data_IF_241140924469
#
_entry.id   IF_241140924469
#
_cell.length_a   1.000
_cell.length_b   1.000
_cell.length_c   1.000
_cell.angle_alpha   90.00
_cell.angle_beta   90.00
_cell.angle_gamma   90.00
#
_symmetry.space_group_name_H-M   'P 1'
#
loop_
_entity.id
_entity.type
_entity.pdbx_description
1 polymer ?
#
# COMPACT_ATOMS: atom_id res chain seq x y z
N UNK A 1 -16.98 -67.66 -1.80
CA UNK A 1 -15.67 -67.07 -1.28
C UNK A 1 -16.08 -65.65 -1.35
N UNK A 2 -16.20 -64.96 -0.08
CA UNK A 2 -16.56 -63.82 0.13
C UNK A 2 -15.43 -62.60 -0.24
N UNK A 3 -15.28 -61.47 -0.88
CA UNK A 3 -14.78 -60.24 -1.06
C UNK A 3 -15.23 -59.16 0.01
N UNK A 4 -14.52 -59.26 0.80
CA UNK A 4 -14.76 -57.74 1.73
C UNK A 4 -14.50 -56.40 0.88
N UNK A 5 -15.12 -55.64 1.17
CA UNK A 5 -15.30 -53.89 0.61
C UNK A 5 -14.75 -53.49 2.10
N UNK A 6 -13.75 -53.02 2.21
CA UNK A 6 -12.86 -51.89 2.49
C UNK A 6 -13.18 -50.66 2.20
N UNK A 7 -14.12 -50.03 2.55
CA UNK A 7 -13.96 -48.46 2.42
C UNK A 7 -12.89 -47.72 3.22
N UNK A 8 -11.73 -46.91 2.30
CA UNK A 8 -11.10 -45.96 3.18
C UNK A 8 -11.91 -44.78 2.67
N UNK A 9 -12.12 -43.71 4.11
CA UNK A 9 -12.56 -42.67 3.83
C UNK A 9 -11.64 -42.09 3.88
N UNK A 10 -10.77 -40.94 2.83
CA UNK A 10 -9.58 -40.22 2.99
C UNK A 10 -10.06 -38.91 3.84
N UNK A 11 -9.34 -38.44 4.44
CA UNK A 11 -9.27 -37.80 5.37
C UNK A 11 -9.04 -36.62 5.03
N UNK A 12 -9.30 -35.31 5.09
CA UNK A 12 -8.85 -33.77 4.24
C UNK A 12 -9.17 -32.93 5.20
N UNK A 13 -8.10 -33.15 5.97
CA UNK A 13 -7.25 -32.06 6.84
C UNK A 13 -5.78 -31.91 6.20
N UNK A 14 -5.86 -30.68 6.45
CA UNK A 14 -4.59 -29.72 6.42
C UNK A 14 -3.95 -29.73 5.33
N UNK A 15 -3.86 -28.99 4.19
CA UNK A 15 -2.98 -28.72 3.26
C UNK A 15 -2.54 -27.14 3.74
N UNK A 16 -1.94 -26.77 4.67
CA UNK A 16 -1.39 -25.70 5.05
C UNK A 16 -0.18 -25.16 4.14
N UNK A 17 -0.17 -25.04 3.33
CA UNK A 17 0.66 -24.74 2.01
C UNK A 17 1.37 -23.60 3.31
N UNK A 18 2.82 -24.35 3.77
CA UNK A 18 4.10 -23.67 4.13
C UNK A 18 4.31 -23.05 2.86
N UNK A 19 4.62 -21.65 2.72
CA UNK A 19 5.61 -20.86 1.53
C UNK A 19 6.32 -20.98 1.92
N UNK A 20 7.72 -21.76 1.15
CA UNK A 20 8.78 -21.92 1.42
C UNK A 20 9.91 -20.59 1.01
N UNK A 21 10.05 -20.30 2.27
CA UNK A 21 11.32 -19.05 2.46
C UNK A 21 12.14 -19.22 1.58
N UNK A 22 12.07 -18.48 0.48
CA UNK A 22 13.44 -17.86 -0.69
C UNK A 22 14.22 -17.59 0.58
N UNK A 23 15.75 -18.49 -0.06
CA UNK A 23 17.11 -18.07 1.23
C UNK A 23 16.94 -16.45 1.35
N UNK A 24 17.20 -16.01 2.33
CA UNK A 24 17.64 -14.90 2.87
C UNK A 24 18.84 -14.00 2.10
N UNK A 25 18.04 -13.50 1.05
CA UNK A 25 19.22 -11.93 0.56
C UNK A 25 19.27 -11.78 1.46
N UNK A 26 20.87 -10.72 2.03
CA UNK A 26 21.18 -9.97 2.82
C UNK A 26 20.40 -8.61 2.32
N UNK A 27 19.01 -8.42 2.90
CA UNK A 27 17.85 -7.77 2.98
C UNK A 27 18.46 -6.31 4.04
N UNK A 28 19.55 -5.55 4.28
CA UNK A 28 19.61 -4.42 4.40
C UNK A 28 18.18 -4.11 4.85
N UNK A 29 17.81 -3.89 5.79
CA UNK A 29 16.94 -3.03 7.08
C UNK A 29 15.96 -2.35 5.94
N UNK A 30 14.92 -2.44 5.51
CA UNK A 30 13.53 -1.91 4.78
C UNK A 30 12.18 -1.39 5.16
N UNK A 31 12.13 -0.43 5.45
CA UNK A 31 11.36 0.37 6.05
C UNK A 31 10.28 1.06 5.50
N UNK A 32 9.90 0.55 4.85
CA UNK A 32 8.27 0.74 4.01
C UNK A 32 6.93 0.52 4.43
N UNK A 33 6.96 0.71 5.94
CA UNK A 33 5.06 0.86 6.23
C UNK A 33 4.76 1.79 7.37
N UNK A 34 4.73 2.96 6.36
CA UNK A 34 3.44 4.13 7.51
C UNK A 34 3.92 4.70 8.52
N UNK A 35 5.43 5.22 7.97
CA UNK A 35 5.73 6.55 8.97
C UNK A 35 6.75 7.28 8.06
N UNK A 36 6.42 7.91 7.16
CA UNK A 36 6.72 9.27 6.43
C UNK A 36 5.81 10.13 7.28
N UNK A 37 6.27 10.08 8.49
CA UNK A 37 5.85 11.48 9.32
C UNK A 37 6.99 12.65 8.80
N UNK A 38 6.46 13.24 7.40
CA UNK A 38 7.00 14.65 7.89
C UNK A 38 6.22 15.66 8.62
N UNK A 39 7.47 15.58 10.02
CA UNK A 39 7.22 16.44 11.02
C UNK A 39 7.46 17.87 10.25
N UNK A 40 6.52 18.53 10.44
CA UNK A 40 6.59 20.03 9.88
C UNK A 40 7.98 20.65 10.38
N UNK A 41 8.25 20.24 11.68
CA UNK A 41 9.68 21.05 12.48
C UNK A 41 10.87 20.91 12.45
N UNK A 42 11.13 20.00 11.48
CA UNK A 42 13.03 19.94 11.32
C UNK A 42 12.90 20.37 9.79
N UNK A 43 12.97 21.30 9.29
CA UNK A 43 13.70 21.51 8.31
C UNK A 43 15.12 22.43 8.52
N UNK A 44 15.77 21.45 8.83
CA UNK A 44 17.36 22.31 8.87
C UNK A 44 17.67 22.86 7.79
N UNK A 45 17.97 24.06 7.49
CA UNK A 45 18.64 24.45 6.45
C UNK A 45 19.91 24.90 7.13
N UNK A 46 21.66 24.30 6.24
CA UNK A 46 22.35 24.34 6.37
C UNK A 46 22.89 25.43 5.59
N UNK A 47 22.80 26.32 5.82
CA UNK A 47 23.31 27.43 4.54
C UNK A 47 25.14 27.41 4.72
N UNK A 48 25.51 26.52 3.50
CA UNK A 48 26.98 26.52 3.07
C UNK A 48 27.04 27.95 2.53
N UNK A 49 28.20 29.01 3.23
CA UNK A 49 28.95 30.04 2.53
C UNK A 49 29.99 29.86 1.40
N UNK A 50 29.32 29.43 0.84
CA UNK A 50 30.48 29.49 -0.59
C UNK A 50 29.69 30.31 -2.01
N UNK A 51 30.11 30.73 -2.48
CA UNK A 51 29.67 31.80 -3.75
C UNK A 51 29.41 30.88 -4.88
N UNK A 52 28.92 29.64 -5.24
CA UNK A 52 27.96 29.30 -6.02
C UNK A 52 26.60 29.41 -6.20
N UNK A 53 25.61 29.39 -7.47
CA UNK A 53 24.20 29.42 -7.15
C UNK A 53 23.94 27.90 -6.71
N UNK A 54 23.90 28.14 -5.60
CA UNK A 54 23.53 26.88 -4.45
C UNK A 54 21.92 26.52 -4.66
N UNK A 55 21.87 25.15 -5.73
CA UNK A 55 20.30 24.79 -5.52
C UNK A 55 19.90 24.23 -4.25
N UNK A 56 18.82 25.03 -3.90
CA UNK A 56 18.27 24.82 -2.42
C UNK A 56 17.92 22.99 -2.61
N UNK A 57 19.07 22.69 -1.33
CA UNK A 57 19.22 21.53 -1.06
C UNK A 57 18.61 20.91 0.59
N UNK A 58 17.11 20.87 0.11
CA UNK A 58 16.43 20.18 1.43
C UNK A 58 17.04 18.65 1.95
N UNK A 59 17.23 18.49 3.37
CA UNK A 59 17.26 17.35 3.38
C UNK A 59 15.61 16.84 4.35
N UNK A 60 14.86 15.72 3.34
CA UNK A 60 13.88 15.37 4.02
C UNK A 60 14.45 14.05 4.82
N UNK A 61 13.60 14.35 6.54
CA UNK A 61 13.73 13.13 7.41
C UNK A 61 12.10 12.12 7.11
N UNK A 62 12.29 11.58 6.34
CA UNK A 62 11.26 10.39 6.52
C UNK A 62 11.73 9.05 6.70
N UNK A 63 10.70 8.67 7.79
CA UNK A 63 11.17 7.23 8.48
C UNK A 63 12.34 7.28 8.87
N UNK A 64 13.90 6.28 8.29
CA UNK A 64 15.08 5.83 8.36
C UNK A 64 15.77 6.73 7.33
N UNK A 65 15.26 6.34 6.52
CA UNK A 65 15.92 7.51 5.04
C UNK A 65 16.11 8.71 4.96
N UNK A 66 17.17 8.97 4.45
CA UNK A 66 17.76 10.55 4.46
C UNK A 66 17.45 10.83 3.36
N UNK A 67 16.42 11.79 2.50
CA UNK A 67 15.75 11.80 1.36
C UNK A 67 16.41 13.29 1.04
N UNK A 68 16.73 13.62 -0.24
CA UNK A 68 17.50 14.53 -0.62
C UNK A 68 16.78 15.46 -1.36
N UNK A 69 16.11 16.34 -1.54
CA UNK A 69 15.17 17.16 -2.75
C UNK A 69 16.40 18.34 -3.03
N UNK A 70 16.68 18.53 -4.53
CA UNK A 70 17.42 19.34 -4.82
C UNK A 70 16.26 19.89 -6.59
N UNK A 71 16.35 21.09 -5.94
CA UNK A 71 14.84 21.90 -6.91
C UNK A 71 13.78 21.35 -7.19
N UNK A 72 13.48 20.32 -8.35
CA UNK A 72 12.05 19.96 -8.61
C UNK A 72 12.86 18.12 -8.63
N UNK A 73 13.35 17.30 -8.52
CA UNK A 73 14.10 16.16 -8.02
C UNK A 73 14.59 15.89 -6.59
N UNK A 74 13.65 14.66 -6.27
CA UNK A 74 14.21 14.18 -5.05
C UNK A 74 14.93 12.80 -5.28
N UNK A 75 16.24 12.74 -4.41
CA UNK A 75 17.10 11.54 -4.06
C UNK A 75 17.19 10.86 -3.06
N UNK A 76 16.30 9.59 -3.29
CA UNK A 76 16.29 8.52 -2.14
C UNK A 76 17.61 7.25 -2.12
N UNK A 77 17.73 6.59 -1.45
CA UNK A 77 19.14 5.57 -1.67
C UNK A 77 18.46 4.22 -2.04
N UNK A 78 19.07 4.16 -3.62
CA UNK A 78 18.71 2.69 -4.54
C UNK A 78 18.55 1.63 -3.80
N UNK A 79 17.49 0.92 -3.93
CA UNK A 79 17.18 -0.27 -3.70
C UNK A 79 17.05 -1.53 -4.75
N UNK A 80 17.25 -2.80 -4.47
CA UNK A 80 17.35 -3.37 -4.69
C UNK A 80 16.01 -3.49 -6.14
N UNK A 81 14.74 -3.32 -5.64
CA UNK A 81 13.47 -3.07 -6.69
C UNK A 81 13.78 -2.02 -7.18
N UNK A 82 14.70 -0.68 -6.85
CA UNK A 82 14.33 0.69 -7.68
C UNK A 82 14.30 0.31 -8.83
N UNK A 83 14.81 -0.36 -9.73
CA UNK A 83 15.01 -0.60 -11.05
C UNK A 83 13.42 -0.92 -11.59
N UNK A 84 12.67 -2.00 -10.70
CA UNK A 84 11.48 -2.07 -11.06
C UNK A 84 10.55 -1.23 -11.48
N UNK A 85 10.51 -0.06 -9.83
CA UNK A 85 9.80 0.75 -9.59
C UNK A 85 10.30 1.87 -11.01
N UNK A 86 11.45 2.25 -11.20
CA UNK A 86 11.69 3.58 -12.29
C UNK A 86 10.93 2.83 -13.53
N UNK A 87 10.70 1.62 -14.38
CA UNK A 87 10.53 1.03 -15.25
C UNK A 87 8.84 1.22 -15.01
N UNK A 88 7.96 1.04 -14.06
CA UNK A 88 6.85 0.95 -13.45
C UNK A 88 6.64 2.06 -14.18
N UNK A 89 7.20 3.19 -13.32
CA UNK A 89 6.68 5.09 -13.14
C UNK A 89 6.80 5.45 -15.00
N UNK A 90 8.05 4.78 -15.51
CA UNK A 90 8.16 5.10 -16.82
C UNK A 90 6.73 4.36 -17.98
N UNK A 91 6.78 3.55 -17.34
CA UNK A 91 5.18 2.93 -18.09
C UNK A 91 3.70 3.55 -17.70
N UNK A 92 3.36 3.79 -16.56
CA UNK A 92 2.35 4.17 -16.34
C UNK A 92 2.14 5.97 -17.00
N UNK A 93 3.17 6.74 -16.51
CA UNK A 93 3.31 8.26 -17.29
C UNK A 93 3.51 7.91 -18.82
N UNK A 94 4.37 7.04 -19.76
CA UNK A 94 4.13 6.67 -21.26
C UNK A 94 2.43 6.46 -20.99
N UNK A 95 1.72 5.88 -20.64
CA UNK A 95 0.00 5.64 -20.34
C UNK A 95 -0.74 6.63 -20.13
N UNK A 96 0.16 7.70 -20.14
CA UNK A 96 -0.88 9.55 -19.76
C UNK A 96 -1.37 9.33 -18.07
N UNK A 97 -0.93 8.78 -17.11
CA UNK A 97 -1.12 9.30 -15.76
C UNK A 97 -0.03 9.26 -15.45
N UNK A 98 -0.35 10.95 -14.74
CA UNK A 98 0.36 12.46 -14.05
C UNK A 98 0.11 11.84 -12.85
N UNK A 99 -0.39 11.26 -12.04
CA UNK A 99 -0.44 11.17 -11.04
C UNK A 99 0.35 10.27 -9.97
N UNK A 100 1.46 10.27 -10.33
CA UNK A 100 3.01 9.66 -9.71
C UNK A 100 4.22 10.49 -10.31
N UNK A 101 5.37 10.02 -9.24
CA UNK A 101 6.81 11.32 -9.27
C UNK A 101 7.55 10.56 -10.74
N UNK A 102 7.69 11.62 -11.52
CA UNK A 102 8.54 11.66 -12.75
C UNK A 102 9.74 10.88 -12.64
N UNK A 103 10.25 9.26 -13.26
CA UNK A 103 11.31 9.17 -12.98
C UNK A 103 12.38 9.36 -13.70
N UNK A 104 13.54 9.49 -12.93
CA UNK A 104 14.81 10.71 -13.78
C UNK A 104 15.83 9.48 -14.13
N UNK A 105 15.73 8.11 -13.46
CA UNK A 105 17.15 6.85 -13.27
C UNK A 105 17.42 7.12 -11.88
N UNK A 106 18.65 6.21 -12.13
CA UNK A 106 19.69 5.99 -11.26
C UNK A 106 20.51 6.83 -11.71
N UNK A 107 21.34 7.93 -10.55
CA UNK A 107 22.33 8.66 -10.44
C UNK A 107 23.49 8.41 -8.81
N UNK A 108 24.46 8.13 -9.13
CA UNK A 108 25.27 7.87 -8.41
C UNK A 108 25.04 6.60 -6.82
N UNK A 109 24.27 5.74 -6.98
CA UNK A 109 23.89 5.33 -6.21
C UNK A 109 22.42 5.67 -5.85
N UNK A 110 21.82 6.35 -6.47
CA UNK A 110 20.38 6.77 -5.86
C UNK A 110 19.68 6.93 -6.71
N UNK A 111 18.28 6.62 -6.26
CA UNK A 111 17.16 6.88 -7.56
C UNK A 111 16.42 8.04 -7.08
N UNK A 112 16.17 8.60 -8.49
CA UNK A 112 15.99 9.95 -9.03
C UNK A 112 14.44 10.06 -9.49
N UNK A 113 13.69 10.65 -8.23
CA UNK A 113 12.67 11.23 -8.90
C UNK A 113 12.15 12.17 -8.90
N UNK A 114 10.97 12.74 -9.67
CA UNK A 114 10.33 14.18 -9.57
C UNK A 114 10.06 14.33 -8.45
N UNK A 115 9.69 15.59 -7.80
CA UNK A 115 9.04 16.30 -6.52
C UNK A 115 7.95 16.45 -6.85
N UNK A 116 6.91 16.10 -6.23
CA UNK A 116 5.13 15.95 -6.69
C UNK A 116 4.99 17.22 -5.65
N UNK A 117 4.78 18.54 -5.70
CA UNK A 117 4.14 19.92 -5.10
C UNK A 117 2.64 19.56 -4.34
N UNK A 118 2.65 19.33 -3.11
CA UNK A 118 1.11 19.14 -2.27
C UNK A 118 1.76 18.89 -0.99
N UNK A 119 0.90 18.53 0.12
CA UNK A 119 0.92 17.80 1.44
C UNK A 119 0.64 16.62 1.20
N UNK A 120 1.74 15.89 2.40
CA UNK A 120 1.30 14.46 2.85
C UNK A 120 -0.13 14.21 4.44
N UNK A 121 -0.67 13.80 4.35
CA UNK A 121 -1.31 13.59 5.49
C UNK A 121 -1.53 12.56 5.88
N UNK A 122 -1.32 12.71 7.58
CA UNK A 122 -1.66 11.31 8.43
C UNK A 122 -2.87 11.30 9.34
N UNK A 123 -3.76 11.48 7.90
CA UNK A 123 -5.22 11.43 8.69
C UNK A 123 -6.03 9.85 8.95
N UNK A 124 -6.84 9.72 10.17
CA UNK A 124 -7.57 8.81 10.30
C UNK A 124 -8.99 9.05 9.22
N UNK A 125 -8.86 7.65 8.98
CA UNK A 125 -9.90 7.38 7.39
C UNK A 125 -10.95 8.07 7.59
N UNK A 126 -11.83 7.68 9.33
CA UNK A 126 -13.12 7.86 9.81
C UNK A 126 -13.28 9.85 9.45
N UNK A 127 -11.85 10.53 9.44
CA UNK A 127 -11.81 11.83 9.54
C UNK A 127 -11.89 12.40 8.08
N UNK A 128 -11.31 11.52 7.58
CA UNK A 128 -11.51 12.21 5.67
C UNK A 128 -12.80 12.54 5.30
N UNK A 129 -12.59 13.78 4.46
CA UNK A 129 -14.03 13.82 4.42
C UNK A 129 -14.43 13.07 2.89
N UNK A 130 -15.62 12.96 2.76
CA UNK A 130 -16.31 11.62 1.46
C UNK A 130 -16.20 12.31 -0.14
N UNK A 131 -15.72 13.57 0.08
CA UNK A 131 -15.00 14.43 -1.28
C UNK A 131 -13.69 13.74 -1.82
N UNK A 132 -12.86 14.15 -0.96
CA UNK A 132 -11.37 13.16 -0.75
C UNK A 132 -11.42 11.50 -1.06
N UNK A 133 -12.52 11.09 -0.14
CA UNK A 133 -12.49 9.55 -0.10
C UNK A 133 -12.80 8.91 -1.52
N UNK A 134 -13.59 9.58 -2.22
CA UNK A 134 -14.03 9.12 -3.93
C UNK A 134 -12.74 9.80 -4.64
N UNK A 135 -12.62 10.95 -4.54
CA UNK A 135 -10.94 10.92 -5.21
C UNK A 135 -9.73 10.56 -5.25
N UNK A 136 -9.70 9.71 -3.85
CA UNK A 136 -8.50 8.77 -3.76
C UNK A 136 -8.96 7.39 -4.38
N UNK A 137 -10.25 7.11 -4.84
CA UNK A 137 -10.25 5.71 -4.87
C UNK A 137 -10.55 6.07 -7.00
N UNK A 138 -11.24 7.20 -7.61
CA UNK A 138 -10.61 7.76 -8.63
C UNK A 138 -9.34 7.79 -9.32
N UNK A 139 -8.05 8.24 -8.16
CA UNK A 139 -6.50 8.30 -8.34
C UNK A 139 -6.13 6.58 -8.08
N UNK A 140 -6.78 6.09 -7.46
CA UNK A 140 -6.26 4.39 -7.92
C UNK A 140 -6.57 3.82 -8.66
N UNK A 141 -7.84 4.13 -9.12
CA UNK A 141 -8.56 3.10 -10.93
C UNK A 141 -8.02 3.71 -11.56
N UNK A 142 -7.09 4.96 -11.77
CA UNK A 142 -6.35 5.77 -13.02
C UNK A 142 -5.04 4.79 -12.66
N UNK A 143 -4.39 4.96 -11.87
CA UNK A 143 -3.11 3.99 -11.47
C UNK A 143 -3.37 2.87 -12.42
N UNK A 144 -4.24 1.96 -11.72
CA UNK A 144 -3.91 0.23 -12.60
C UNK A 144 -4.86 0.47 -13.97
N UNK A 145 -5.07 1.27 -14.29
CA UNK A 145 -5.79 1.18 -15.84
C UNK A 145 -4.54 1.15 -16.43
N UNK A 146 -3.38 2.55 -15.81
CA UNK A 146 -2.38 2.56 -16.62
C UNK A 146 -1.04 1.88 -16.01
N UNK A 147 -1.36 0.99 -15.19
CA UNK A 147 -0.50 -0.36 -14.61
C UNK A 147 -0.86 -1.48 -15.70
N UNK A 148 -1.77 -1.37 -16.30
CA UNK A 148 -2.64 -2.57 -17.21
C UNK A 148 -1.44 -2.92 -18.05
N UNK A 149 -1.37 -4.20 -18.57
CA UNK A 149 -0.17 -4.29 -19.84
C UNK A 149 1.47 -3.91 -19.43
N UNK A 150 2.04 -4.00 -17.98
CA UNK A 150 3.08 -3.65 -17.84
C UNK A 150 3.46 -4.98 -17.19
N UNK A 151 4.52 -5.33 -18.42
CA UNK A 151 5.49 -6.44 -17.80
C UNK A 151 6.24 -6.89 -16.78
N UNK A 152 6.01 -7.61 -16.03
CA UNK A 152 6.85 -7.45 -14.80
C UNK A 152 7.93 -8.61 -14.73
N UNK A 153 7.85 -9.34 -16.18
CA UNK A 153 8.70 -10.63 -16.24
C UNK A 153 10.51 -9.97 -15.79
N UNK A 154 10.58 -10.98 -15.14
CA UNK A 154 12.72 -10.79 -14.78
C UNK A 154 12.62 -9.37 -14.28
N UNK A 155 11.54 -8.56 -13.51
CA UNK A 155 11.70 -7.90 -12.30
C UNK A 155 12.05 -8.36 -11.28
N UNK A 156 13.00 -7.19 -10.08
CA UNK A 156 12.62 -7.54 -8.37
C UNK A 156 11.59 -6.57 -7.55
N UNK A 157 11.26 -7.65 -7.24
CA UNK A 157 9.67 -6.67 -5.58
C UNK A 157 10.44 -6.80 -4.76
N UNK A 158 10.25 -5.66 -3.81
CA UNK A 158 10.05 -5.84 -2.26
C UNK A 158 9.90 -6.93 -1.91
N UNK A 159 7.90 -7.24 -2.20
CA UNK A 159 7.29 -8.30 -1.56
C UNK A 159 7.23 -9.51 -2.75
N UNK A 160 6.49 -10.52 -2.92
CA UNK A 160 6.32 -12.03 -3.70
C UNK A 160 5.26 -11.04 -4.15
N UNK A 161 5.20 -11.87 -5.73
CA UNK A 161 3.79 -11.42 -6.58
C UNK A 161 2.57 -12.12 -5.69
N UNK A 162 1.92 -11.40 -5.85
CA UNK A 162 -0.03 -11.75 -5.32
C UNK A 162 -0.70 -12.70 -6.46
N UNK A 163 -1.44 -13.41 -6.25
CA UNK A 163 -2.28 -13.96 -7.52
C UNK A 163 -3.84 -14.03 -7.56
N UNK A 164 -4.98 -13.94 -8.38
CA UNK A 164 -3.88 -13.71 -9.69
C UNK A 164 -3.00 -12.14 -9.89
N UNK A 165 -1.84 -12.11 -10.41
CA UNK A 165 -1.26 -11.42 -11.05
C UNK A 165 -1.95 -10.25 -12.16
N UNK A 166 -2.65 -9.18 -11.89
CA UNK A 166 -3.68 -8.88 -13.12
C UNK A 166 -2.90 -7.05 -13.42
N UNK A 167 -2.48 -6.72 -12.34
CA UNK A 167 -1.66 -5.44 -12.29
C UNK A 167 -0.63 -5.99 -11.57
N UNK A 168 0.58 -4.41 -11.38
CA UNK A 168 1.41 -4.29 -10.89
C UNK A 168 0.51 -2.70 -9.67
N UNK A 169 0.29 -4.15 -8.43
CA UNK A 169 -0.09 -2.80 -7.54
C UNK A 169 0.61 -2.05 -7.05
N UNK A 170 0.47 -1.19 -6.09
CA UNK A 170 1.22 0.05 -5.88
C UNK A 170 1.25 -0.40 -3.85
N UNK A 171 0.49 -1.39 -3.75
CA UNK A 171 0.89 -2.18 -2.27
C UNK A 171 0.57 -1.56 -1.13
N UNK A 172 0.82 -0.38 -0.83
CA UNK A 172 0.63 0.73 0.21
C UNK A 172 -0.06 1.89 -0.04
N UNK A 173 -1.40 1.96 -0.97
CA UNK A 173 -1.90 2.80 -1.30
C UNK A 173 -2.68 3.47 -0.37
N UNK A 174 -1.98 4.62 0.33
CA UNK A 174 -2.67 5.02 1.87
C UNK A 174 -2.82 6.57 2.24
N UNK A 175 -3.35 7.36 2.54
CA UNK A 175 -3.04 9.32 2.87
C UNK A 175 -1.78 9.46 3.35
N UNK A 176 -1.03 8.43 3.91
CA UNK A 176 0.38 8.74 3.84
C UNK A 176 1.04 8.86 2.84
N UNK A 177 1.08 7.87 2.14
CA UNK A 177 1.65 7.87 0.71
C UNK A 177 0.65 8.05 -0.62
N UNK A 178 -0.15 9.45 -0.44
CA UNK A 178 -0.58 9.92 -1.31
C UNK A 178 -0.30 12.01 -0.63
N UNK A 179 -0.19 12.21 -2.08
CA UNK A 179 -0.09 13.59 -2.18
C UNK A 179 -1.25 14.71 -2.64
N UNK A 180 -1.63 15.82 -1.73
CA UNK A 180 -2.65 16.28 -1.81
C UNK A 180 -2.63 18.08 -1.99
N UNK A 181 -3.49 18.24 -2.58
CA UNK A 181 -3.66 19.56 -3.11
C UNK A 181 -5.32 20.28 -2.75
N UNK A 182 -4.45 21.15 -2.29
CA UNK A 182 -6.49 21.75 -1.74
C UNK A 182 -7.34 20.75 -1.01
N UNK A 183 -7.00 19.69 -0.62
CA UNK A 183 -7.40 18.37 0.05
C UNK A 183 -7.65 17.22 -0.74
N UNK A 184 -7.47 17.88 -2.29
CA UNK A 184 -7.85 16.41 -3.15
C UNK A 184 -6.28 15.77 -3.48
N UNK A 185 -6.72 14.58 -3.49
CA UNK A 185 -5.35 13.65 -3.89
C UNK A 185 -5.19 14.05 -5.55
N UNK A 186 -3.96 13.56 -5.78
CA UNK A 186 -3.43 14.07 -7.01
C UNK A 186 -1.91 13.37 -7.08
N UNK A 187 -1.80 12.62 -6.40
CA UNK A 187 -0.59 11.84 -6.84
C UNK A 187 -0.74 10.53 -5.36
N UNK A 188 -0.20 9.20 -6.26
CA UNK A 188 0.98 8.51 -5.18
C UNK A 188 2.33 8.58 -4.93
N UNK A 189 2.71 8.39 -4.28
CA UNK A 189 4.03 8.49 -3.91
C UNK A 189 4.68 6.91 -2.92
N UNK A 190 5.90 6.74 -3.09
CA UNK A 190 6.15 5.51 -2.41
C UNK A 190 6.16 4.21 -2.93
N UNK A 191 6.58 3.83 -4.21
CA UNK A 191 6.32 2.24 -4.29
C UNK A 191 7.26 1.35 -4.46
N UNK A 192 7.80 1.53 -3.38
CA UNK A 192 8.39 0.48 -2.46
C UNK A 192 8.11 -0.93 -2.17
N UNK A 193 6.78 -0.56 -2.17
CA UNK A 193 5.91 -2.16 -1.86
C UNK A 193 4.74 -2.30 -3.20
N UNK A 194 5.18 -1.60 -4.23
CA UNK A 194 4.78 -2.28 -5.24
C UNK A 194 5.35 -3.94 -6.22
N UNK A 195 4.12 -4.79 -6.18
CA UNK A 195 4.55 -5.94 -6.62
C UNK A 195 3.22 -6.60 -7.65
N UNK A 196 3.13 -7.26 -8.31
CA UNK A 196 2.28 -7.89 -9.47
C UNK A 196 1.18 -8.52 -8.41
N UNK A 197 -0.02 -7.92 -8.93
CA UNK A 197 -1.74 -8.91 -7.61
C UNK A 197 -2.69 -8.54 -8.15
N UNK A 198 -3.49 -8.93 -7.64
CA UNK A 198 -5.25 -8.53 -7.88
C UNK A 198 -5.49 -7.28 -7.70
N UNK A 199 -5.74 -6.31 -8.51
CA UNK A 199 -6.47 -5.31 -8.25
C UNK A 199 -7.18 -5.01 -6.76
N UNK A 200 -8.13 -5.63 -6.71
CA UNK A 200 -9.19 -5.86 -5.41
C UNK A 200 -7.98 -5.79 -3.79
N UNK A 201 -6.58 -6.35 -4.15
CA UNK A 201 -5.64 -6.31 -2.92
C UNK A 201 -5.37 -5.27 -2.41
N UNK A 202 -5.07 -3.89 -3.77
CA UNK A 202 -4.80 -2.36 -3.48
C UNK A 202 -6.21 -1.75 -2.90
N UNK A 203 -7.18 -1.74 -3.43
CA UNK A 203 -8.40 -1.47 -3.01
C UNK A 203 -8.61 -1.64 -1.97
N UNK A 204 -8.79 -2.91 -1.98
CA UNK A 204 -8.90 -3.54 0.16
C UNK A 204 -8.21 -2.81 1.00
N UNK A 205 -7.18 -2.69 0.83
CA UNK A 205 -6.35 -1.66 1.73
C UNK A 205 -6.52 -0.44 1.59
N UNK A 206 -6.06 0.54 0.47
CA UNK A 206 -7.41 1.83 0.28
C UNK A 206 -8.45 2.31 0.93
N UNK A 207 -9.09 1.02 0.92
CA UNK A 207 -10.91 1.55 1.50
C UNK A 207 -10.65 1.35 2.96
N UNK A 208 -9.98 -0.12 3.69
CA UNK A 208 -9.51 0.65 4.72
C UNK A 208 -9.16 1.65 5.52
N UNK A 209 -7.91 2.58 4.99
CA UNK A 209 -6.93 3.54 5.08
C UNK A 209 -8.13 4.33 4.67
N UNK A 210 -8.65 5.12 3.93
CA UNK A 210 -9.47 5.97 3.94
C UNK A 210 -10.78 6.04 4.26
N UNK A 211 -11.53 5.06 5.08
CA UNK A 211 -12.44 4.76 5.31
C UNK A 211 -12.84 4.71 6.79
N UNK A 212 -11.81 3.58 6.90
CA UNK A 212 -12.27 3.15 8.30
C UNK A 212 -11.18 3.08 9.36
N UNK A 213 -9.84 3.24 9.12
CA UNK A 213 -9.08 3.09 10.11
C UNK A 213 -9.43 4.58 11.50
N UNK A 214 -9.26 4.09 12.66
CA UNK A 214 -9.20 4.94 13.88
C UNK A 214 -9.01 3.87 14.74
N UNK A 215 -8.68 4.63 16.05
CA UNK A 215 -8.57 3.74 17.40
C UNK A 215 -9.20 4.51 18.47
N UNK A 216 -9.91 3.80 19.05
CA UNK A 216 -10.42 2.08 18.68
C UNK A 216 -11.53 2.18 17.86
N UNK A 217 -11.27 0.94 16.41
CA UNK A 217 -11.97 0.80 15.47
C UNK A 217 -13.17 -0.33 16.63
N UNK A 218 -13.94 0.39 16.72
CA UNK A 218 -15.50 -0.06 16.90
C UNK A 218 -16.12 -0.73 16.10
N UNK A 219 -17.50 -1.64 16.62
CA UNK A 219 -18.39 -2.05 15.83
C UNK A 219 -18.50 -0.98 14.40
N UNK A 220 -18.66 -1.14 13.33
CA UNK A 220 -19.30 -0.40 12.20
C UNK A 220 -19.94 -0.26 12.07
N UNK A 221 -20.69 1.52 11.46
CA UNK A 221 -21.71 2.12 11.92
C UNK A 221 -22.37 1.56 10.45
N UNK A 222 -23.60 2.22 9.88
CA UNK A 222 -24.37 2.44 8.38
C UNK A 222 -23.25 3.09 7.40
N UNK A 223 -22.87 4.03 8.39
CA UNK A 223 -22.28 5.48 7.67
C UNK A 223 -20.57 4.55 7.28
N UNK A 224 -20.13 3.72 8.34
CA UNK A 224 -18.80 3.54 7.90
C UNK A 224 -19.13 2.30 6.64
N UNK A 225 -19.68 2.05 6.70
CA UNK A 225 -19.93 0.92 5.61
C UNK A 225 -20.51 1.49 4.38
N UNK A 226 -21.37 2.49 4.42
CA UNK A 226 -21.62 3.43 3.33
C UNK A 226 -20.37 4.05 2.32
N UNK A 227 -19.86 4.75 3.44
CA UNK A 227 -18.07 5.17 2.88
C UNK A 227 -17.11 3.84 2.13
N UNK A 228 -16.83 2.97 3.04
CA UNK A 228 -16.31 1.89 1.91
C UNK A 228 -17.37 1.58 0.57
N UNK A 229 -19.07 1.41 0.96
CA UNK A 229 -19.54 1.63 -0.68
C UNK A 229 -19.22 2.56 -1.46
N UNK A 230 -19.56 3.19 -1.24
CA UNK A 230 -18.93 4.93 -2.17
C UNK A 230 -17.52 4.67 -2.76
N UNK A 231 -16.53 4.20 -1.72
CA UNK A 231 -15.22 4.26 -2.00
C UNK A 231 -14.90 3.10 -3.33
N UNK A 232 -15.86 2.05 -3.34
CA UNK A 232 -15.63 0.73 -4.31
C UNK A 232 -16.76 1.46 -5.47
N UNK A 233 -17.33 2.45 -5.74
CA UNK A 233 -18.35 2.45 -6.33
C UNK A 233 -17.58 3.51 -6.93
N UNK A 234 -16.79 4.36 -6.71
CA UNK A 234 -16.33 5.84 -7.08
C UNK A 234 -14.78 5.19 -7.89
N UNK A 235 -14.08 3.37 -7.51
CA UNK A 235 -12.89 2.99 -8.11
C UNK A 235 -13.77 2.20 -8.91
N UNK A 236 -14.90 1.78 -9.20
CA UNK A 236 -15.39 1.68 -10.47
C UNK A 236 -15.62 -0.88 -10.01
N UNK A 237 -15.62 -0.92 -8.55
CA UNK A 237 -15.96 -2.47 -8.42
C UNK A 237 -17.21 -2.68 -8.93
N UNK A 238 -16.95 -4.38 -9.89
CA UNK A 238 -18.08 -4.89 -10.03
C UNK A 238 -18.80 -5.55 -8.63
N UNK A 239 -20.07 -6.23 -9.26
CA UNK A 239 -21.27 -6.68 -8.01
C UNK A 239 -20.16 -7.79 -7.32
N UNK A 240 -19.52 -8.85 -7.85
CA UNK A 240 -18.23 -9.74 -7.04
C UNK A 240 -17.39 -9.50 -6.72
N UNK A 241 -16.57 -8.41 -6.74
CA UNK A 241 -15.88 -7.79 -6.45
C UNK A 241 -15.59 -6.91 -5.20
N UNK A 242 -17.11 -6.27 -4.89
CA UNK A 242 -17.99 -5.60 -3.66
C UNK A 242 -18.51 -6.97 -2.60
N UNK A 243 -18.74 -7.42 -3.04
CA UNK A 243 -18.94 -8.79 -2.37
C UNK A 243 -17.80 -9.31 -1.60
N UNK A 244 -16.56 -9.35 -2.37
CA UNK A 244 -15.55 -9.94 -1.62
C UNK A 244 -14.83 -8.84 -1.22
N UNK A 245 -15.18 -8.08 -1.26
CA UNK A 245 -14.41 -6.71 -0.44
C UNK A 245 -14.15 -6.64 0.71
N UNK A 246 -15.06 -6.91 1.53
CA UNK A 246 -15.01 -7.24 3.51
C UNK A 246 -13.98 -8.51 3.41
N UNK A 247 -14.07 -9.64 3.02
CA UNK A 247 -12.87 -10.61 3.33
C UNK A 247 -11.74 -10.15 2.69
N UNK A 248 -11.59 -9.77 1.60
CA UNK A 248 -9.92 -8.93 1.31
C UNK A 248 -9.83 -7.82 1.94
N UNK A 249 -10.37 -7.34 2.83
CA UNK A 249 -10.34 -6.46 3.78
C UNK A 249 -9.23 -7.11 4.78
N UNK A 250 -10.35 -8.37 5.54
CA UNK A 250 -9.65 -9.06 6.09
C UNK A 250 -8.01 -9.42 6.14
N UNK A 251 -8.43 -10.61 4.79
CA UNK A 251 -7.04 -11.01 4.56
C UNK A 251 -5.64 -10.33 4.62
N UNK A 252 -5.77 -8.85 4.16
CA UNK A 252 -5.05 -8.22 3.68
C UNK A 252 -4.89 -8.01 5.05
N UNK A 253 -5.43 -7.39 5.89
CA UNK A 253 -4.98 -7.13 7.53
C UNK A 253 -4.57 -7.58 8.20
N UNK A 254 -4.70 -9.34 8.56
CA UNK A 254 -3.86 -10.35 8.67
C UNK A 254 -2.56 -10.64 8.33
N UNK A 255 -2.58 -10.86 6.66
CA UNK A 255 -1.07 -10.62 6.15
C UNK A 255 -0.26 -9.53 6.68
N UNK A 256 -0.98 -8.52 6.85
CA UNK A 256 0.06 -7.41 7.59
C UNK A 256 0.51 -7.36 8.61
N UNK A 257 -0.32 -8.60 9.57
CA UNK A 257 -0.02 -8.88 11.01
C UNK A 257 0.71 -9.55 10.89
N UNK A 258 1.05 -10.43 10.09
CA UNK A 258 1.58 -12.06 10.32
C UNK A 258 3.19 -11.25 9.71
N UNK A 259 3.37 -10.52 8.75
CA UNK A 259 4.11 -10.23 8.10
C UNK A 259 4.86 -8.96 9.03
N UNK A 260 4.54 -7.96 9.59
CA UNK A 260 5.12 -7.49 11.01
C UNK A 260 5.98 -8.49 12.24
N UNK A 261 5.12 -9.57 12.76
CA UNK A 261 5.69 -10.62 13.66
C UNK A 261 6.94 -11.31 12.94
N UNK A 262 6.91 -11.60 11.77
CA UNK A 262 7.24 -12.78 10.97
C UNK A 262 8.79 -11.88 10.86
N UNK A 263 8.80 -10.53 10.41
CA UNK A 263 10.32 -10.05 9.95
C UNK A 263 10.72 -9.54 10.91
N UNK A 264 10.14 -9.00 12.30
CA UNK A 264 10.35 -8.33 13.70
C UNK A 264 11.34 -9.81 14.45
N UNK A 265 10.36 -11.16 14.07
CA UNK A 265 11.60 -12.85 14.97
C UNK A 265 12.27 -12.95 13.61
N UNK A 266 12.30 -12.44 12.60
CA UNK A 266 13.74 -12.33 11.80
C UNK A 266 15.23 -11.23 12.14
N UNK A 267 14.40 -10.43 12.95
CA UNK A 267 15.36 -9.76 13.46
C UNK A 267 15.70 -8.42 12.93
N UNK A 268 14.62 -7.91 11.72
CA UNK A 268 14.29 -6.60 11.24
C UNK A 268 14.01 -5.48 11.91
N UNK A 269 14.74 -4.58 12.49
CA UNK A 269 14.80 -3.09 13.41
C UNK A 269 13.35 -2.20 12.86
N UNK A 270 13.23 -2.49 11.63
CA UNK A 270 12.00 -1.80 11.86
C UNK A 270 10.98 -2.16 12.02
N UNK A 271 10.09 -4.00 11.60
CA UNK A 271 9.78 -4.62 11.93
C UNK A 271 9.45 -4.75 13.25
N UNK A 272 10.66 -4.77 14.06
CA UNK A 272 10.63 -5.04 15.38
C UNK A 272 10.28 -3.53 16.18
N UNK A 273 10.05 -2.04 15.89
CA UNK A 273 9.69 -1.53 16.38
C UNK A 273 8.15 -1.12 15.85
N UNK A 274 7.65 -1.49 14.76
CA UNK A 274 6.24 -1.95 14.06
C UNK A 274 5.65 -2.92 15.61
N UNK A 275 6.00 -3.73 15.76
CA UNK A 275 5.13 -5.10 16.82
C UNK A 275 6.01 -4.26 17.81
N UNK A 276 6.40 -3.75 18.32
CA UNK A 276 6.84 -2.50 19.91
C UNK A 276 5.72 -1.21 19.56
N UNK A 277 5.14 -1.06 19.30
CA UNK A 277 3.88 0.11 18.62
C UNK A 277 2.77 -0.15 18.45
N UNK A 278 2.59 -1.58 18.46
CA UNK A 278 1.53 -2.35 18.75
C UNK A 278 0.74 -2.87 17.63
N UNK A 279 1.25 -2.52 16.03
CA UNK A 279 0.49 -2.56 14.82
C UNK A 279 0.17 -3.55 14.37
N UNK A 280 0.99 -4.76 14.99
CA UNK A 280 0.20 -6.48 14.76
C UNK A 280 -0.94 -6.27 15.58
N UNK A 281 -0.96 -6.13 16.76
CA UNK A 281 -2.07 -6.09 17.76
C UNK A 281 -3.07 -5.12 16.75
N UNK A 282 -3.15 -3.98 16.18
CA UNK A 282 -4.07 -3.14 15.76
C UNK A 282 -4.64 -3.86 14.51
N UNK A 283 -3.84 -4.44 13.14
CA UNK A 283 -4.36 -4.90 12.59
C UNK A 283 -4.99 -5.92 12.43
N UNK A 284 -4.63 -6.81 13.42
CA UNK A 284 -5.56 -8.26 13.51
C UNK A 284 -6.49 -8.14 14.22
N UNK A 285 -6.56 -6.75 15.37
CA UNK A 285 -8.05 -6.11 16.18
C UNK A 285 -9.15 -6.02 15.28
N UNK A 286 -8.82 -4.66 14.38
CA UNK A 286 -9.29 -4.34 12.93
C UNK A 286 -10.02 -5.15 12.07
N UNK A 287 -8.99 -6.22 11.88
CA UNK A 287 -9.16 -7.60 11.24
C UNK A 287 -10.48 -8.24 11.40
N UNK A 288 -10.51 -8.73 12.83
CA UNK A 288 -11.38 -8.93 13.99
C UNK A 288 -13.03 -8.14 13.83
N UNK A 289 -13.09 -7.36 13.87
CA UNK A 289 -14.35 -6.33 13.84
C UNK A 289 -14.67 -6.14 12.01
N UNK A 290 -14.08 -6.02 11.67
CA UNK A 290 -14.53 -6.25 10.28
C UNK A 290 -15.19 -7.30 9.45
N UNK A 291 -14.41 -8.20 10.20
CA UNK A 291 -14.92 -9.74 9.67
C UNK A 291 -16.42 -9.84 10.12
N UNK A 292 -16.54 -9.09 11.48
CA UNK A 292 -18.24 -9.61 12.39
C UNK A 292 -19.06 -8.63 11.52
N UNK A 293 -18.63 -7.40 11.06
CA UNK A 293 -19.39 -6.60 10.68
C UNK A 293 -20.51 -6.82 9.43
N UNK A 294 -21.59 -7.33 10.10
CA UNK A 294 -22.83 -7.26 9.06
C UNK A 294 -23.72 -6.04 8.04
N UNK A 295 -23.73 -5.03 9.12
CA UNK A 295 -23.55 -3.46 8.11
C UNK A 295 -22.68 -3.49 7.27
N UNK A 296 -21.30 -3.79 6.78
CA UNK A 296 -20.17 -3.89 5.97
C UNK A 296 -21.12 -4.85 4.78
N UNK A 297 -20.91 -6.27 5.32
CA UNK A 297 -21.47 -7.23 4.46
C UNK A 297 -22.53 -6.71 3.42
N UNK A 298 -23.99 -6.44 4.08
CA UNK A 298 -24.40 -5.87 3.79
C UNK A 298 -25.07 -5.03 2.49
N UNK A 299 -24.51 -3.77 3.32
CA UNK A 299 -24.00 -2.56 2.35
C UNK A 299 -23.20 -2.52 1.25
N UNK A 300 -22.29 -3.81 0.72
CA UNK A 300 -21.52 -4.08 -0.24
C UNK A 300 -22.74 -5.16 -1.09
N UNK A 301 -23.47 -5.96 -0.56
CA UNK A 301 -24.11 -7.34 -0.84
C UNK A 301 -25.46 -6.82 -1.74
N UNK A 302 -26.01 -5.02 -0.85
CA UNK A 302 -27.36 -4.40 -1.37
C UNK A 302 -27.12 -3.65 -2.57
N UNK A 303 -26.01 -3.14 -2.74
CA UNK A 303 -25.38 -1.89 -3.64
C UNK A 303 -25.66 -2.85 -4.98
N UNK A 304 -26.31 -4.01 -5.26
CA UNK A 304 -25.97 -5.08 -6.42
C UNK A 304 -28.10 -4.64 -6.76
N UNK A 305 -28.89 -3.95 -6.33
CA UNK A 305 -30.11 -4.62 -6.98
C UNK A 305 -30.83 -3.19 -6.97
N UNK A 306 -30.17 -2.52 -7.95
CA UNK A 306 -30.12 -1.63 -9.46
C UNK A 306 -30.38 -1.70 -10.89
#
# INVERSE_FOLDING_TARGET
MRLDDHAVLADRSEDHRRVALAPALDVAANESFGDLRIHKDKISSRRACDHSPAMDEQILHGGINEVVRRGDRLYRPQRPWSHSVLRLLEHIHRAGFDGAPEPFGLEAGSEVLGWVEGTVEDANGADIDLGTVLAAARLLRGYHDAAAGFDPTGLVWQFPAEQPAEVVLHGDAAPYNCVFRGGVPVAWIDFDTARPGPRLYDVAYSAYRFCLIREPLGELSAQDAGRVLAFADAYGLGREEKTRLPETIVERLRWLAALIRDHAAAGDPAFAQHLTDGHAELYAGHADVIEQSKALRDALSAGTRS
#
